data_IF_880572530234
#
_entry.id   IF_880572530234
#
_cell.length_a   1.000
_cell.length_b   1.000
_cell.length_c   1.000
_cell.angle_alpha   90.00
_cell.angle_beta   90.00
_cell.angle_gamma   90.00
#
_symmetry.space_group_name_H-M   'P 1'
#
loop_
_entity.id
_entity.type
_entity.pdbx_description
1 polymer ?
#
# COMPACT_ATOMS: atom_id res chain seq x y z
N UNK A 1 -52.14 37.35 -1.45
CA UNK A 1 -50.88 38.34 -0.23
C UNK A 1 -50.01 37.52 0.44
N UNK A 2 -48.88 37.87 0.06
CA UNK A 2 -47.79 37.84 1.35
C UNK A 2 -46.45 37.11 0.33
N UNK A 3 -45.89 38.35 0.18
CA UNK A 3 -44.73 38.83 -0.71
C UNK A 3 -43.57 38.13 -0.12
N UNK A 4 -42.93 37.22 0.20
CA UNK A 4 -41.64 36.45 0.75
C UNK A 4 -40.28 37.13 0.75
N UNK A 5 -40.26 38.33 1.15
CA UNK A 5 -39.24 39.38 1.30
C UNK A 5 -37.66 38.76 1.99
N UNK A 6 -36.95 39.09 1.36
CA UNK A 6 -35.16 39.71 1.72
C UNK A 6 -34.62 38.11 1.62
N UNK A 7 -33.35 38.33 0.39
CA UNK A 7 -32.43 37.53 0.75
C UNK A 7 -31.24 39.08 1.42
N UNK A 8 -30.97 38.16 2.38
CA UNK A 8 -29.16 39.13 2.53
C UNK A 8 -28.50 38.37 3.17
N UNK A 9 -26.93 37.87 2.36
CA UNK A 9 -26.10 37.42 3.05
C UNK A 9 -25.40 37.67 4.52
N UNK A 10 -24.97 37.07 5.68
CA UNK A 10 -24.00 37.26 6.14
C UNK A 10 -23.47 36.01 6.30
N UNK A 11 -22.57 35.89 5.23
CA UNK A 11 -21.61 34.56 5.22
C UNK A 11 -20.98 34.07 6.57
N UNK A 12 -20.62 33.08 7.15
CA UNK A 12 -19.89 32.68 8.37
C UNK A 12 -19.52 31.53 7.36
N UNK A 13 -18.34 31.81 6.69
CA UNK A 13 -17.17 30.44 6.40
C UNK A 13 -16.21 30.18 7.32
N UNK A 14 -16.35 29.64 8.27
CA UNK A 14 -15.38 29.37 8.79
C UNK A 14 -14.60 28.22 7.81
N UNK A 15 -14.20 28.33 6.87
CA UNK A 15 -13.10 27.31 6.50
C UNK A 15 -12.15 26.89 7.05
N UNK A 16 -12.59 26.11 8.18
CA UNK A 16 -11.33 25.06 8.78
C UNK A 16 -10.27 24.31 7.74
N UNK A 17 -9.15 25.10 7.82
CA UNK A 17 -8.07 24.58 6.61
C UNK A 17 -7.59 23.63 7.40
N UNK A 18 -8.32 22.02 6.05
CA UNK A 18 -7.41 20.88 6.65
C UNK A 18 -6.07 20.99 6.38
N UNK A 19 -5.32 21.40 7.52
CA UNK A 19 -3.90 21.07 7.80
C UNK A 19 -3.97 19.38 7.21
N UNK A 20 -3.46 18.89 6.02
CA UNK A 20 -3.52 17.51 5.90
C UNK A 20 -2.01 17.48 5.52
N UNK A 21 -1.28 17.25 6.87
CA UNK A 21 -0.02 16.61 7.05
C UNK A 21 -0.43 15.08 6.01
N UNK A 22 0.61 15.37 5.38
CA UNK A 22 0.32 14.31 3.89
C UNK A 22 0.97 12.75 4.36
N UNK A 23 0.11 12.14 5.22
CA UNK A 23 0.49 10.99 5.05
C UNK A 23 0.10 9.93 4.28
N UNK A 24 0.89 9.47 3.72
CA UNK A 24 0.94 8.48 2.17
C UNK A 24 0.07 7.20 2.68
N UNK A 25 -1.33 7.20 2.23
CA UNK A 25 -2.17 6.53 2.37
C UNK A 25 -1.83 5.27 2.07
N UNK A 26 -1.68 4.49 2.56
CA UNK A 26 -1.32 2.94 2.56
C UNK A 26 -2.96 2.08 2.49
N UNK A 27 -2.47 1.03 1.23
CA UNK A 27 -4.09 0.31 0.70
C UNK A 27 -3.93 -0.79 2.18
N UNK A 28 -2.92 -1.85 2.22
CA UNK A 28 -2.60 -2.67 3.08
C UNK A 28 -1.79 -2.76 4.32
N UNK A 29 -1.78 -3.11 5.06
CA UNK A 29 -0.58 -3.83 5.86
C UNK A 29 -0.05 -5.09 5.53
N UNK A 30 1.37 -5.35 5.69
CA UNK A 30 1.14 -7.42 5.25
C UNK A 30 0.18 -8.33 5.32
N UNK A 31 -0.18 -8.36 6.91
CA UNK A 31 -0.92 -9.66 6.93
C UNK A 31 -2.51 -9.20 6.26
N UNK A 32 -3.04 -7.71 5.64
CA UNK A 32 -4.22 -7.56 4.99
C UNK A 32 -3.68 -8.21 3.99
N UNK A 33 -2.69 -7.45 3.03
CA UNK A 33 -2.53 -8.03 2.08
C UNK A 33 -2.18 -9.60 1.88
N UNK A 34 -1.53 -10.52 2.50
CA UNK A 34 -1.88 -11.80 2.26
C UNK A 34 -3.04 -12.03 2.07
N UNK A 35 -3.96 -11.72 3.31
CA UNK A 35 -5.56 -11.95 3.17
C UNK A 35 -6.19 -11.83 1.94
N UNK A 36 -5.78 -10.50 1.32
CA UNK A 36 -6.64 -10.53 -0.04
C UNK A 36 -5.98 -11.40 -0.87
N UNK A 37 -5.02 -11.47 -0.98
CA UNK A 37 -4.47 -12.50 -1.95
C UNK A 37 -5.15 -13.42 -1.56
N UNK A 38 -4.88 -14.10 -0.10
CA UNK A 38 -5.75 -15.65 -0.18
C UNK A 38 -7.38 -15.90 -0.61
N UNK A 39 -7.78 -14.80 -0.41
CA UNK A 39 -9.31 -14.30 -1.19
C UNK A 39 -9.40 -14.02 -2.62
N UNK A 40 -8.27 -14.55 -3.52
CA UNK A 40 -8.62 -13.89 -4.41
C UNK A 40 -8.71 -12.46 -5.17
N UNK A 41 -8.81 -11.68 -4.44
CA UNK A 41 -8.64 -10.06 -4.62
C UNK A 41 -7.78 -9.69 -5.55
N UNK A 42 -8.18 -8.56 -6.25
CA UNK A 42 -6.76 -7.90 -6.96
C UNK A 42 -5.89 -6.76 -6.66
N UNK A 43 -4.99 -7.26 -6.48
CA UNK A 43 -4.04 -6.15 -5.42
C UNK A 43 -3.06 -5.24 -6.25
N UNK A 44 -2.85 -5.49 -7.79
CA UNK A 44 -2.32 -4.79 -8.62
C UNK A 44 -2.37 -3.38 -8.22
N UNK A 45 -1.11 -2.52 -8.38
CA UNK A 45 -1.70 -1.19 -8.15
C UNK A 45 -1.53 -0.66 -6.77
N UNK A 46 -1.86 -1.60 -5.99
CA UNK A 46 -2.00 -0.75 -4.79
C UNK A 46 -0.82 -1.29 -3.80
N UNK A 47 -0.73 -0.32 -2.76
CA UNK A 47 0.01 -0.10 -1.73
C UNK A 47 0.48 -1.06 -0.71
N UNK A 48 1.48 -1.57 -0.39
CA UNK A 48 1.81 -2.24 1.33
C UNK A 48 2.53 -1.98 1.62
N UNK A 49 2.13 -1.51 3.27
CA UNK A 49 3.25 -1.69 4.09
C UNK A 49 3.61 -3.06 4.52
N UNK A 50 4.77 -3.39 4.15
CA UNK A 50 5.59 -4.78 4.36
C UNK A 50 6.82 -4.33 5.55
N UNK A 51 6.19 -6.21 6.17
CA UNK A 51 7.34 -5.96 7.83
C UNK A 51 8.27 -6.86 6.74
N UNK A 52 9.30 -6.82 6.80
CA UNK A 52 10.40 -7.60 6.31
C UNK A 52 11.13 -8.57 7.65
N UNK A 53 10.97 -9.68 6.99
CA UNK A 53 11.14 -10.89 7.63
C UNK A 53 12.42 -11.47 7.42
N UNK A 54 13.09 -11.47 5.87
CA UNK A 54 14.51 -12.19 6.03
C UNK A 54 14.47 -11.39 4.39
N UNK A 55 15.81 -11.29 3.85
CA UNK A 55 16.22 -11.02 3.02
C UNK A 55 16.82 -12.02 2.17
N UNK A 56 16.70 -12.66 1.25
CA UNK A 56 17.46 -13.36 -0.36
C UNK A 56 18.17 -12.73 -1.41
N UNK A 57 18.97 -12.14 -1.21
CA UNK A 57 19.84 -11.27 -2.59
C UNK A 57 19.90 -12.29 -3.60
N UNK A 58 20.17 -13.34 -3.48
CA UNK A 58 20.56 -14.63 -4.79
C UNK A 58 19.03 -15.47 -5.00
N UNK A 59 17.86 -15.44 -4.81
CA UNK A 59 17.09 -16.04 -5.67
C UNK A 59 16.78 -16.23 -7.04
N UNK A 60 16.29 -17.28 -7.08
CA UNK A 60 15.61 -17.56 -8.38
C UNK A 60 15.09 -16.59 -9.37
N UNK A 61 14.43 -15.57 -8.48
CA UNK A 61 13.44 -14.51 -9.01
C UNK A 61 14.32 -13.08 -8.48
N UNK A 62 15.42 -12.80 -8.31
CA UNK A 62 16.37 -11.88 -8.04
C UNK A 62 16.80 -11.65 -6.35
N UNK A 63 16.84 -10.47 -5.62
CA UNK A 63 16.54 -10.04 -4.57
C UNK A 63 14.85 -10.68 -4.05
N UNK A 64 14.67 -11.60 -3.12
CA UNK A 64 13.80 -11.29 -2.46
C UNK A 64 13.25 -11.30 -0.90
N UNK A 65 12.46 -10.22 -0.56
CA UNK A 65 12.12 -10.15 0.59
C UNK A 65 10.99 -10.53 1.11
N UNK A 66 11.05 -11.49 1.93
CA UNK A 66 10.26 -12.56 2.56
C UNK A 66 9.49 -12.02 3.63
N UNK A 67 8.16 -11.77 3.91
CA UNK A 67 7.69 -11.26 4.28
C UNK A 67 6.01 -12.17 4.27
N UNK A 68 5.16 -11.94 5.57
CA UNK A 68 4.04 -12.30 5.86
C UNK A 68 4.49 -14.19 6.02
N UNK A 69 3.59 -14.98 5.73
CA UNK A 69 3.76 -16.41 5.67
C UNK A 69 4.25 -16.78 4.51
N UNK A 70 3.57 -15.90 3.37
CA UNK A 70 4.07 -16.72 2.17
C UNK A 70 4.33 -15.42 1.18
N UNK A 71 4.59 -14.76 1.30
CA UNK A 71 4.76 -13.55 0.48
C UNK A 71 6.32 -13.06 0.17
N UNK A 72 6.95 -12.84 -0.88
CA UNK A 72 7.93 -12.70 -2.03
C UNK A 72 8.08 -12.05 -2.64
N UNK A 73 8.36 -10.71 -2.16
CA UNK A 73 8.48 -9.05 -3.15
C UNK A 73 10.12 -9.54 -3.13
N UNK A 74 9.97 -9.72 -4.59
CA UNK A 74 11.29 -9.25 -5.69
C UNK A 74 11.67 -8.48 -6.81
N UNK A 75 12.75 -8.42 -6.55
CA UNK A 75 13.50 -7.02 -7.70
C UNK A 75 14.71 -7.86 -8.25
N UNK A 76 14.95 -7.18 -9.35
CA UNK A 76 15.91 -7.44 -9.72
C UNK A 76 17.31 -6.07 -8.38
N UNK A 77 17.40 -5.42 -8.52
CA UNK A 77 18.06 -4.54 -7.50
C UNK A 77 17.99 -4.83 -6.41
N UNK A 78 19.19 -4.59 -5.47
CA UNK A 78 19.05 -4.80 -4.13
C UNK A 78 18.46 -3.50 -3.53
N UNK A 79 16.99 -4.13 -2.64
CA UNK A 79 16.11 -3.35 -2.35
C UNK A 79 16.73 -2.10 -1.04
N UNK A 80 18.12 -2.68 -0.42
CA UNK A 80 18.46 -1.40 0.31
C UNK A 80 17.39 -1.64 1.58
N UNK A 81 17.05 -2.48 2.26
CA UNK A 81 16.18 -3.08 3.29
C UNK A 81 16.74 -4.26 3.93
N UNK A 82 16.44 -3.99 5.28
CA UNK A 82 16.87 -4.66 6.49
C UNK A 82 16.00 -5.63 7.31
N UNK A 83 16.41 -6.56 7.75
CA UNK A 83 15.20 -7.51 8.57
C UNK A 83 14.56 -6.48 9.96
N UNK A 84 13.44 -6.75 10.28
CA UNK A 84 12.35 -6.19 10.91
C UNK A 84 12.46 -4.25 10.42
N UNK A 85 12.50 -4.14 9.15
CA UNK A 85 12.25 -3.14 8.77
C UNK A 85 10.85 -3.09 8.14
N UNK A 86 10.35 -1.43 8.11
CA UNK A 86 9.04 -1.29 7.63
C UNK A 86 8.90 -0.90 6.04
N UNK A 87 8.76 -0.95 4.99
CA UNK A 87 9.02 -0.41 3.86
C UNK A 87 7.42 -0.63 3.10
N UNK A 88 7.36 0.74 2.47
CA UNK A 88 6.06 0.76 1.75
C UNK A 88 6.05 0.50 0.29
N UNK A 89 5.73 -0.52 -0.50
CA UNK A 89 5.59 -0.78 -1.80
C UNK A 89 4.35 -0.77 -2.64
N UNK A 90 4.60 -0.39 -4.13
CA UNK A 90 3.41 -0.65 -4.67
C UNK A 90 3.14 -1.78 -5.70
N UNK A 91 2.67 -2.48 -6.03
CA UNK A 91 2.29 -4.05 -6.44
C UNK A 91 2.46 -3.59 -7.79
N UNK A 92 3.05 -4.45 -8.31
CA UNK A 92 2.86 -4.05 -10.00
C UNK A 92 2.64 -5.52 -10.41
N UNK A 93 2.53 -6.45 -10.37
CA UNK A 93 2.22 -7.60 -10.59
C UNK A 93 2.18 -9.07 -9.55
N UNK A 94 1.44 -9.55 -9.22
CA UNK A 94 1.34 -10.91 -8.29
C UNK A 94 1.57 -12.03 -9.03
N UNK A 95 2.38 -13.11 -8.94
CA UNK A 95 1.81 -14.43 -9.25
C UNK A 95 2.18 -15.49 -8.57
N UNK A 96 1.15 -16.48 -8.55
CA UNK A 96 0.57 -17.50 -7.80
C UNK A 96 1.34 -18.79 -8.14
N UNK A 97 1.87 -19.37 -7.16
CA UNK A 97 3.02 -20.40 -6.98
C UNK A 97 2.03 -21.45 -6.03
N UNK A 98 2.64 -22.54 -6.23
CA UNK A 98 2.15 -23.72 -5.02
C UNK A 98 2.47 -23.19 -3.62
N UNK A 99 1.00 -22.55 -2.95
CA UNK A 99 0.86 -22.35 -1.70
C UNK A 99 1.66 -20.64 -1.26
N UNK A 100 2.18 -20.29 -2.49
CA UNK A 100 2.86 -18.65 -2.53
C UNK A 100 3.01 -17.72 -3.33
N UNK A 101 3.30 -16.17 -2.88
CA UNK A 101 3.19 -15.43 -3.87
C UNK A 101 4.17 -14.67 -4.30
N UNK A 102 4.80 -14.49 -5.24
CA UNK A 102 5.91 -13.90 -6.14
C UNK A 102 5.74 -12.77 -6.30
N UNK A 103 5.59 -11.22 -6.10
CA UNK A 103 5.10 -9.56 -6.08
C UNK A 103 6.55 -9.60 -6.61
N UNK A 104 5.88 -8.61 -8.00
CA UNK A 104 7.16 -7.85 -8.25
C UNK A 104 6.52 -6.15 -7.82
N UNK A 105 7.39 -4.94 -7.74
CA UNK A 105 7.02 -4.13 -7.14
C UNK A 105 7.92 -2.91 -7.56
N UNK A 106 7.00 -1.75 -7.11
CA UNK A 106 8.44 -0.23 -7.37
C UNK A 106 8.39 0.43 -5.62
N UNK A 107 9.39 0.60 -5.72
CA UNK A 107 9.36 1.39 -4.45
C UNK A 107 8.43 2.78 -4.70
N UNK A 108 7.96 3.08 -3.41
CA UNK A 108 7.34 4.46 -3.88
C UNK A 108 7.95 5.30 -3.20
#
# INVERSE_FOLDING_TARGET
MKKLFVLLSCSLILALALVGCGKTKVDFTTKQFETALNKGENVEGKTVSVKVNKIVPNSVFGYNIEAGKHLNFVSNDNPDVKKGETVILKVKQVKSTLGSYIIYYEKK
#
